data_IF_023021065752
#
_entry.id   IF_023021065752
#
_cell.length_a   1.000
_cell.length_b   1.000
_cell.length_c   1.000
_cell.angle_alpha   90.00
_cell.angle_beta   90.00
_cell.angle_gamma   90.00
#
_symmetry.space_group_name_H-M   'P 1'
#
loop_
_entity.id
_entity.type
_entity.pdbx_description
1 polymer ?
#
# COMPACT_ATOMS: atom_id res chain seq x y z
N UNK A 1 -9.57 -15.22 5.53
CA UNK A 1 -9.72 -13.82 6.34
C UNK A 1 -9.91 -12.75 5.71
N UNK A 2 -11.44 -12.11 5.15
CA UNK A 2 -11.79 -10.84 4.64
C UNK A 2 -11.09 -9.78 5.66
N UNK A 3 -9.88 -9.33 5.37
CA UNK A 3 -9.24 -7.71 6.09
C UNK A 3 -10.53 -7.26 6.30
N UNK A 4 -11.02 -6.45 7.25
CA UNK A 4 -11.57 -5.29 7.71
C UNK A 4 -11.25 -4.19 7.93
N UNK A 5 -10.78 -3.81 6.40
CA UNK A 5 -10.34 -2.18 6.85
C UNK A 5 -11.54 -1.06 7.20
N UNK A 6 -11.17 -0.70 8.66
CA UNK A 6 -11.83 0.53 9.32
C UNK A 6 -11.37 1.70 8.54
N UNK A 7 -9.98 2.01 8.17
CA UNK A 7 -9.38 3.30 7.63
C UNK A 7 -8.11 2.91 6.70
N UNK A 8 -8.08 4.04 5.98
CA UNK A 8 -6.75 3.87 4.89
C UNK A 8 -5.31 3.72 5.80
N UNK A 9 -5.21 3.89 6.70
CA UNK A 9 -3.72 3.75 7.94
C UNK A 9 -3.69 1.93 7.62
N UNK A 10 -4.71 1.45 7.80
CA UNK A 10 -4.52 0.03 7.57
C UNK A 10 -4.06 -0.57 6.49
N UNK A 11 -4.59 0.00 5.21
CA UNK A 11 -3.59 -0.24 3.81
C UNK A 11 -2.55 0.20 3.82
N UNK A 12 -2.01 0.86 4.10
CA UNK A 12 -0.49 1.66 4.66
C UNK A 12 0.25 0.64 5.44
N UNK A 13 -0.20 0.10 6.49
CA UNK A 13 0.87 -0.56 7.62
C UNK A 13 0.60 -2.00 6.46
N UNK A 14 -0.78 -2.46 5.82
CA UNK A 14 -0.27 -3.66 4.85
C UNK A 14 0.82 -3.76 4.35
N UNK A 15 0.82 -2.65 3.28
CA UNK A 15 1.91 -2.45 2.13
C UNK A 15 3.42 -2.59 3.20
N UNK A 16 3.43 -1.54 4.21
CA UNK A 16 4.86 -1.63 4.87
C UNK A 16 5.28 -3.07 5.24
N UNK A 17 4.71 -3.93 5.81
CA UNK A 17 4.27 -5.55 6.10
C UNK A 17 4.98 -6.37 4.52
N UNK A 18 4.00 -5.68 3.70
CA UNK A 18 4.66 -6.76 2.61
C UNK A 18 5.79 -5.96 2.18
N UNK A 19 6.40 -5.14 2.54
CA UNK A 19 7.93 -4.40 2.10
C UNK A 19 9.37 -5.22 2.71
N UNK A 20 8.37 -5.18 4.34
CA UNK A 20 9.25 -6.29 5.03
C UNK A 20 9.54 -7.86 4.67
N UNK A 21 8.52 -8.63 4.29
CA UNK A 21 8.31 -10.04 3.67
C UNK A 21 8.51 -10.35 2.55
N UNK A 22 8.64 -9.45 1.47
CA UNK A 22 9.16 -9.41 -0.07
C UNK A 22 10.77 -8.87 0.49
N UNK A 23 11.45 -8.36 1.51
CA UNK A 23 12.70 -7.84 1.86
C UNK A 23 12.76 -6.18 0.77
N UNK A 24 11.84 -5.58 0.12
CA UNK A 24 12.14 -4.77 -0.61
C UNK A 24 12.16 -3.38 0.23
N UNK A 25 13.12 -2.52 -0.47
CA UNK A 25 13.53 -1.37 1.02
C UNK A 25 12.95 -0.23 -0.04
N UNK A 26 12.53 0.61 0.68
CA UNK A 26 11.70 2.12 0.11
C UNK A 26 12.30 2.50 -0.74
N UNK A 27 14.00 2.27 -0.25
CA UNK A 27 14.75 3.17 -1.52
C UNK A 27 14.53 2.31 -3.34
N UNK A 28 14.44 0.91 -3.17
CA UNK A 28 14.18 0.00 -4.06
C UNK A 28 12.88 0.77 -4.59
N UNK A 29 11.97 0.53 -4.32
CA UNK A 29 10.54 0.92 -4.02
C UNK A 29 10.83 2.43 -4.84
N UNK A 30 11.13 3.46 -4.22
CA UNK A 30 11.07 4.91 -4.83
C UNK A 30 12.11 4.68 -6.06
N UNK A 31 12.89 3.84 -6.36
CA UNK A 31 13.79 4.47 -7.14
C UNK A 31 12.80 2.90 -8.30
N UNK A 32 12.34 2.19 -8.58
CA UNK A 32 11.61 1.81 -9.60
C UNK A 32 10.45 2.66 -9.62
N UNK A 33 9.80 3.35 -8.83
CA UNK A 33 8.38 4.19 -9.06
C UNK A 33 9.34 5.81 -9.76
N UNK A 34 10.42 5.90 -10.16
CA UNK A 34 11.05 7.04 -10.78
C UNK A 34 11.42 8.40 -9.83
N UNK A 35 11.45 8.35 -8.58
CA UNK A 35 10.81 9.11 -7.38
C UNK A 35 12.25 9.42 -6.38
N UNK A 36 12.65 10.26 -5.21
CA UNK A 36 12.98 10.35 -4.66
C UNK A 36 12.56 9.67 -3.67
N UNK A 37 13.40 8.61 -2.49
CA UNK A 37 13.14 8.00 -1.35
C UNK A 37 12.13 9.10 -0.54
N UNK A 38 12.12 10.51 -0.59
CA UNK A 38 11.61 11.42 0.57
C UNK A 38 9.98 11.40 -0.08
N UNK A 39 10.30 11.33 -1.67
CA UNK A 39 8.53 10.98 -2.28
C UNK A 39 7.83 10.01 -1.78
N UNK A 40 8.42 8.63 -1.62
CA UNK A 40 7.63 7.58 -1.28
C UNK A 40 7.32 8.12 0.52
N UNK A 41 7.86 8.58 0.97
CA UNK A 41 7.82 8.63 2.51
C UNK A 41 6.55 10.05 2.05
N UNK A 42 6.65 11.00 1.36
CA UNK A 42 5.24 11.50 1.83
C UNK A 42 4.15 10.51 1.00
N UNK A 43 4.72 10.00 0.10
CA UNK A 43 3.12 9.33 -0.27
C UNK A 43 2.63 8.38 0.78
N UNK A 44 2.88 7.26 1.76
CA UNK A 44 2.97 6.69 2.74
C UNK A 44 2.14 7.60 3.33
N UNK A 45 2.51 9.00 3.98
CA UNK A 45 2.06 10.02 5.15
C UNK A 45 1.25 10.67 4.53
N UNK A 46 0.70 10.60 3.14
CA UNK A 46 -0.13 11.25 2.84
C UNK A 46 -1.81 11.54 3.66
N UNK A 47 -2.25 12.28 4.16
CA UNK A 47 -3.79 12.35 5.23
C UNK A 47 -4.73 11.55 4.46
N UNK A 48 -4.80 11.78 2.97
CA UNK A 48 -5.96 11.52 2.35
C UNK A 48 -5.26 10.20 1.11
N UNK A 49 -4.70 9.18 1.87
CA UNK A 49 -4.10 8.30 1.16
C UNK A 49 -4.97 7.55 0.81
N UNK A 50 -5.23 7.02 -0.70
CA UNK A 50 -6.21 6.56 -1.56
C UNK A 50 -5.96 5.08 -2.06
N UNK A 51 -7.19 4.33 -2.95
CA UNK A 51 -6.27 3.18 -3.75
C UNK A 51 -5.71 3.55 -4.39
N UNK A 52 -5.41 4.63 -5.64
CA UNK A 52 -4.91 4.91 -6.56
C UNK A 52 -3.23 4.82 -5.42
N UNK A 53 -2.61 5.59 -4.68
CA UNK A 53 -2.06 5.49 -4.25
C UNK A 53 -1.38 4.27 -3.82
N UNK A 54 -1.92 3.54 -3.50
CA UNK A 54 -1.67 2.24 -3.10
C UNK A 54 -1.30 1.28 -4.07
N UNK A 55 -1.81 1.10 -5.22
CA UNK A 55 -1.97 0.48 -6.31
C UNK A 55 -0.68 1.34 -7.25
N UNK A 56 -0.35 2.53 -7.00
CA UNK A 56 0.91 2.80 -7.67
C UNK A 56 2.43 2.28 -7.22
N UNK A 57 2.07 1.80 -5.84
CA UNK A 57 3.33 1.12 -5.23
C UNK A 57 2.90 0.06 -5.19
N UNK A 58 1.93 -0.87 -4.93
CA UNK A 58 1.99 -2.45 -4.91
C UNK A 58 2.41 -2.84 -6.75
N UNK A 59 1.60 -1.99 -7.84
CA UNK A 59 2.09 -2.35 -9.45
C UNK A 59 3.49 -2.19 -9.38
N UNK A 60 4.48 -1.68 -8.66
CA UNK A 60 5.97 -1.75 -8.76
C UNK A 60 6.84 -2.40 -8.26
N UNK A 61 5.74 -3.24 -6.66
CA UNK A 61 5.87 -4.04 -6.21
C UNK A 61 6.07 -5.52 -6.52
N UNK A 62 5.06 -5.62 -8.00
CA UNK A 62 4.57 -6.55 -8.56
C UNK A 62 3.44 -7.45 -7.80
N UNK A 63 2.48 -6.46 -7.13
CA UNK A 63 1.37 -6.87 -6.85
C UNK A 63 0.10 -6.13 -7.35
N UNK A 64 -1.40 -6.66 -7.45
CA UNK A 64 -2.80 -6.62 -7.23
C UNK A 64 -3.08 -6.10 -6.07
N UNK A 65 -3.83 -4.86 -5.69
CA UNK A 65 -4.82 -4.25 -5.20
C UNK A 65 -6.15 -5.10 -5.18
N UNK A 66 -6.46 -6.03 -4.00
CA UNK A 66 -7.81 -6.70 -4.25
C UNK A 66 -8.44 -6.15 -2.89
N UNK A 67 -9.81 -5.68 -3.49
CA UNK A 67 -10.86 -5.85 -2.73
C UNK A 67 -11.70 -6.05 -2.71
N UNK A 68 -11.95 -6.77 -1.59
CA UNK A 68 -13.78 -7.82 -1.99
C UNK A 68 -15.13 -7.18 -0.55
N UNK A 69 -15.94 -7.89 -1.18
CA UNK A 69 -17.02 -7.35 -0.43
C UNK A 69 -17.81 -8.74 0.41
N UNK A 70 -18.59 -8.73 1.78
CA UNK A 70 -19.17 -9.48 2.38
C UNK A 70 -20.82 -9.37 2.95
N UNK A 71 -21.22 -9.67 2.39
CA UNK A 71 -22.80 -9.33 2.62
C UNK A 71 -23.01 -9.11 4.20
N UNK A 72 -23.82 -8.33 4.95
CA UNK A 72 -23.96 -7.99 6.22
C UNK A 72 -25.12 -9.39 6.58
N UNK A 73 -24.44 -10.09 7.86
CA UNK A 73 -25.64 -10.91 8.34
C UNK A 73 -26.08 -10.07 9.48
N UNK A 74 -27.63 -10.17 9.23
CA UNK A 74 -28.79 -9.87 9.98
C UNK A 74 -28.87 -10.97 11.16
#
# INVERSE_FOLDING_TARGET
MPVKYENNEQIVIEIKKLMLETKMSQREIADKMNIKPQGLTKLLNKKNFGFEDAEKILSVMGYNLIIDFERFQK
#
